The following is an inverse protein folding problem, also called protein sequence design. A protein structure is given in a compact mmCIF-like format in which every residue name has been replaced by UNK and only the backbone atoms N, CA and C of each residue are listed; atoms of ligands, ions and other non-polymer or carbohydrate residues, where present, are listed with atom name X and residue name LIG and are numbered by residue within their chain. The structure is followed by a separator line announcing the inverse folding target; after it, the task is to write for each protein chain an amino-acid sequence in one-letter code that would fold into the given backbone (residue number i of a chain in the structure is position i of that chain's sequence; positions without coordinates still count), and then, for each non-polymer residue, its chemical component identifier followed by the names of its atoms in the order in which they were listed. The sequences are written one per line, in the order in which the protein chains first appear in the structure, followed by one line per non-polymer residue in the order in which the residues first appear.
data_IF_902804320539
#
_entry.id   IF_902804320539
#
_cell.length_a   1.000
_cell.length_b   1.000
_cell.length_c   1.000
_cell.angle_alpha   90.00
_cell.angle_beta   90.00
_cell.angle_gamma   90.00
#
_symmetry.space_group_name_H-M   'P 1'
#
loop_
_entity.id
_entity.type
_entity.pdbx_description
1 polymer ?
#
# COMPACT_ATOMS: atom_id res chain seq x y z
N UNK A 1 0.32 9.40 12.60
CA UNK A 1 0.68 7.97 11.61
C UNK A 1 1.86 7.65 12.15
N UNK A 2 1.19 6.28 13.06
CA UNK A 2 2.47 4.99 13.53
C UNK A 2 3.39 4.42 12.65
N UNK A 3 4.97 5.21 12.63
CA UNK A 3 5.75 4.52 12.16
C UNK A 3 5.58 2.92 12.48
N UNK A 4 5.48 1.87 12.28
CA UNK A 4 5.81 0.37 13.02
C UNK A 4 7.22 0.44 13.00
N UNK A 5 7.86 0.32 13.87
CA UNK A 5 9.35 -0.17 13.60
C UNK A 5 9.48 -1.66 13.90
N UNK A 6 10.13 -2.37 12.65
CA UNK A 6 9.90 -3.60 12.98
C UNK A 6 12.12 -3.97 13.00
N UNK A 7 11.63 -4.32 14.39
CA UNK A 7 12.73 -4.41 15.25
C UNK A 7 13.27 -6.17 15.40
N UNK A 8 12.50 -6.64 14.62
CA UNK A 8 12.98 -7.82 14.42
C UNK A 8 11.92 -9.10 13.28
N UNK A 9 12.85 -10.04 12.78
CA UNK A 9 11.90 -10.91 11.90
C UNK A 9 12.25 -12.35 12.07
N UNK A 10 11.38 -13.21 12.16
CA UNK A 10 11.27 -14.72 11.82
C UNK A 10 11.74 -15.22 10.94
N UNK A 11 12.85 -16.18 10.87
CA UNK A 11 14.16 -17.15 10.29
C UNK A 11 14.29 -18.61 10.23
N UNK A 12 13.88 -19.36 8.99
CA UNK A 12 14.22 -20.62 9.37
C UNK A 12 15.48 -21.04 9.94
N UNK A 13 15.98 -21.81 11.04
CA UNK A 13 17.18 -22.33 11.54
C UNK A 13 18.12 -22.65 10.38
N UNK A 14 17.75 -23.28 9.40
CA UNK A 14 18.71 -23.63 8.36
C UNK A 14 19.32 -22.16 7.91
N UNK A 15 19.33 -21.10 8.25
CA UNK A 15 19.91 -20.19 7.78
C UNK A 15 21.49 -19.70 8.65
N UNK A 16 21.26 -20.01 9.35
CA UNK A 16 22.76 -20.24 10.09
C UNK A 16 23.55 -21.32 9.55
N UNK A 17 23.20 -22.37 8.52
CA UNK A 17 24.32 -22.90 7.79
C UNK A 17 25.36 -21.84 6.88
N UNK A 18 24.34 -20.64 6.79
CA UNK A 18 25.34 -19.59 6.00
C UNK A 18 26.04 -18.41 6.96
N UNK A 19 25.83 -18.71 7.77
CA UNK A 19 26.69 -17.44 9.18
C UNK A 19 28.11 -17.19 8.88
N UNK A 20 28.81 -16.37 8.60
CA UNK A 20 29.93 -16.06 8.34
C UNK A 20 30.56 -15.04 9.19
N UNK A 21 31.25 -15.02 10.36
CA UNK A 21 31.64 -13.83 11.40
C UNK A 21 30.09 -13.42 12.07
N UNK A 22 29.36 -14.35 12.38
CA UNK A 22 28.20 -13.75 12.99
C UNK A 22 26.83 -13.46 12.18
N UNK A 23 26.86 -12.98 11.08
CA UNK A 23 25.91 -12.19 10.18
C UNK A 23 25.76 -13.52 8.77
N UNK A 24 24.84 -13.43 8.64
CA UNK A 24 24.22 -14.29 7.12
C UNK A 24 25.19 -13.45 6.15
N UNK A 25 25.89 -14.76 5.30
CA UNK A 25 26.43 -14.17 3.78
C UNK A 25 25.57 -14.68 2.84
N UNK A 26 25.07 -13.65 2.08
CA UNK A 26 24.28 -13.58 1.39
C UNK A 26 24.38 -14.21 0.01
N UNK A 27 25.67 -14.45 -0.79
CA UNK A 27 26.37 -14.65 -1.53
C UNK A 27 26.57 -16.49 -1.05
N UNK A 28 26.74 -16.56 -0.04
CA UNK A 28 26.79 -18.12 0.42
C UNK A 28 25.26 -18.68 -0.22
N UNK A 29 24.69 -17.72 0.69
CA UNK A 29 23.29 -18.45 0.61
C UNK A 29 22.71 -18.44 -0.82
N UNK A 30 23.28 -17.66 -2.02
CA UNK A 30 22.81 -17.61 -3.23
C UNK A 30 23.40 -18.74 -3.82
N UNK A 31 24.40 -19.17 -3.76
CA UNK A 31 24.88 -20.32 -4.69
C UNK A 31 24.74 -21.67 -4.13
N UNK A 32 24.24 -21.87 -2.66
CA UNK A 32 23.41 -22.75 -2.12
C UNK A 32 21.94 -23.40 -2.29
N UNK A 33 21.11 -21.99 -1.95
CA UNK A 33 19.57 -21.97 -1.77
C UNK A 33 18.83 -23.04 -2.61
N UNK A 34 17.84 -23.38 -2.70
CA UNK A 34 16.96 -24.11 -3.69
C UNK A 34 15.86 -22.91 -3.78
N UNK A 35 15.17 -23.09 -5.20
CA UNK A 35 13.83 -21.96 -4.81
C UNK A 35 12.71 -22.14 -3.47
N UNK A 36 12.81 -22.77 -3.20
CA UNK A 36 11.96 -23.29 -1.72
C UNK A 36 12.35 -22.04 -0.84
N UNK A 37 13.78 -22.39 -0.39
CA UNK A 37 14.72 -21.93 0.45
C UNK A 37 14.52 -20.41 -0.06
N UNK A 38 14.63 -19.71 -1.28
CA UNK A 38 14.65 -18.57 -1.47
C UNK A 38 13.11 -18.22 -1.12
N UNK A 39 12.17 -18.64 -1.71
CA UNK A 39 10.86 -18.46 -1.37
C UNK A 39 10.60 -18.09 0.26
N UNK A 40 10.83 -19.45 0.95
CA UNK A 40 10.91 -18.82 2.41
C UNK A 40 10.96 -18.05 3.07
N UNK A 41 12.59 -17.51 2.08
CA UNK A 41 13.13 -16.41 3.12
C UNK A 41 12.43 -14.49 2.46
N UNK A 42 12.22 -15.08 1.25
CA UNK A 42 11.38 -14.10 0.45
C UNK A 42 10.14 -13.57 1.23
N UNK A 43 9.30 -14.45 1.79
CA UNK A 43 8.16 -14.36 2.78
C UNK A 43 8.41 -13.88 4.02
N UNK A 44 9.32 -14.23 4.50
CA UNK A 44 10.08 -13.72 6.16
C UNK A 44 10.54 -12.49 6.08
N UNK A 45 10.78 -11.87 4.92
CA UNK A 45 11.04 -10.32 5.02
C UNK A 45 9.86 -9.62 4.11
N UNK A 46 8.88 -10.42 3.20
CA UNK A 46 8.22 -9.76 2.48
C UNK A 46 6.67 -10.20 2.69
N UNK A 47 5.79 -10.50 3.87
CA UNK A 47 4.74 -11.59 3.81
C UNK A 47 3.66 -11.34 3.07
N UNK A 48 3.36 -9.99 2.52
CA UNK A 48 2.63 -9.99 1.77
C UNK A 48 2.38 -9.87 0.13
N UNK A 49 3.93 -10.50 -0.36
CA UNK A 49 3.78 -11.30 -1.53
C UNK A 49 3.53 -12.40 -2.15
N UNK A 50 2.06 -12.28 -2.66
CA UNK A 50 1.22 -13.59 -3.77
C UNK A 50 1.66 -14.07 -4.48
N UNK A 51 2.84 -15.11 -4.32
CA UNK A 51 3.28 -15.80 -5.86
C UNK A 51 2.44 -16.97 -6.30
N UNK A 52 2.28 -16.78 -7.55
CA UNK A 52 1.42 -17.57 -8.63
C UNK A 52 2.58 -19.15 -8.77
N UNK A 53 2.12 -20.13 -8.96
CA UNK A 53 2.83 -21.59 -8.85
C UNK A 53 3.56 -22.06 -9.76
N UNK A 54 3.68 -21.01 -10.72
CA UNK A 54 4.95 -20.87 -11.98
C UNK A 54 5.70 -20.05 -11.36
N UNK A 55 5.88 -19.46 -10.67
CA UNK A 55 6.37 -18.12 -9.81
C UNK A 55 7.12 -18.65 -8.63
N UNK A 56 6.22 -19.46 -7.75
CA UNK A 56 7.28 -20.14 -7.18
C UNK A 56 8.46 -21.30 -7.42
N UNK A 57 8.58 -21.53 -8.74
CA UNK A 57 9.40 -22.63 -8.91
C UNK A 57 10.56 -22.13 -9.65
N UNK A 58 10.59 -20.92 -10.04
CA UNK A 58 11.58 -20.11 -10.94
C UNK A 58 12.43 -19.07 -10.24
N UNK A 59 13.76 -20.12 -10.20
CA UNK A 59 14.87 -20.27 -9.70
C UNK A 59 15.48 -18.60 -9.94
N UNK A 60 15.21 -18.35 -11.36
CA UNK A 60 15.90 -17.04 -11.45
C UNK A 60 15.30 -15.60 -11.06
N UNK A 61 13.74 -15.64 -11.55
CA UNK A 61 12.90 -14.65 -10.51
C UNK A 61 13.32 -14.77 -8.94
N UNK A 62 13.34 -16.07 -8.28
CA UNK A 62 13.16 -16.16 -6.81
C UNK A 62 14.56 -15.42 -6.62
N UNK A 63 15.59 -15.52 -6.97
CA UNK A 63 17.03 -15.33 -7.25
C UNK A 63 16.90 -13.68 -7.33
N UNK A 64 16.53 -12.97 -8.39
CA UNK A 64 16.37 -11.66 -8.22
C UNK A 64 15.95 -10.91 -7.59
N UNK A 65 14.40 -11.46 -6.87
CA UNK A 65 13.95 -10.72 -5.73
C UNK A 65 14.98 -10.73 -4.22
N UNK A 66 15.75 -11.94 -4.47
CA UNK A 66 16.51 -12.33 -3.15
C UNK A 66 17.71 -11.56 -3.18
N UNK A 67 18.67 -11.26 -4.20
CA UNK A 67 18.87 -10.23 -4.50
C UNK A 67 18.58 -8.48 -4.41
N UNK A 68 18.33 -8.19 -5.40
CA UNK A 68 17.59 -7.01 -5.14
C UNK A 68 16.55 -6.23 -3.91
N UNK A 69 16.03 -7.11 -3.35
CA UNK A 69 14.98 -6.79 -1.80
C UNK A 69 15.54 -7.81 -0.66
N UNK A 70 16.28 -8.43 -0.62
CA UNK A 70 16.52 -9.40 0.56
C UNK A 70 17.50 -9.58 1.28
N UNK A 71 18.70 -9.18 -0.01
CA UNK A 71 20.42 -9.87 0.20
C UNK A 71 20.74 -8.80 1.35
N UNK A 72 20.43 -7.68 1.19
CA UNK A 72 20.63 -5.90 1.89
C UNK A 72 20.14 -6.59 3.52
N UNK A 73 18.90 -6.62 3.44
CA UNK A 73 18.30 -6.82 4.88
C UNK A 73 18.63 -7.75 5.77
N UNK A 74 19.00 -8.92 5.06
CA UNK A 74 19.54 -10.56 5.30
C UNK A 74 20.90 -10.23 6.59
N UNK A 75 21.93 -9.59 5.41
CA UNK A 75 23.13 -9.38 5.52
C UNK A 75 23.24 -8.35 7.00
N UNK A 76 22.04 -7.76 7.30
CA UNK A 76 22.02 -7.05 8.49
C UNK A 76 20.60 -7.30 9.49
N UNK A 77 20.15 -8.36 9.59
CA UNK A 77 20.14 -9.46 10.80
C UNK A 77 21.28 -10.06 11.98
N UNK A 78 20.70 -9.93 12.85
CA UNK A 78 21.47 -10.48 13.95
C UNK A 78 21.62 -11.86 14.77
N UNK A 79 22.47 -12.96 14.57
CA UNK A 79 22.46 -14.19 14.53
C UNK A 79 22.25 -14.44 15.63
N UNK A 80 21.26 -15.02 16.31
CA UNK A 80 21.14 -15.42 18.32
C UNK A 80 22.58 -17.05 18.35
N UNK A 81 22.70 -16.80 19.12
CA UNK A 81 23.53 -17.55 19.85
C UNK A 81 23.33 -19.04 19.80
N UNK A 82 22.15 -19.24 20.11
CA UNK A 82 21.29 -20.23 20.73
C UNK A 82 20.09 -20.92 20.22
N UNK A 83 19.53 -21.85 19.11
CA UNK A 83 18.64 -21.98 18.43
C UNK A 83 18.33 -23.21 18.34
N UNK A 84 17.31 -23.60 19.22
CA UNK A 84 16.54 -25.35 19.57
C UNK A 84 15.22 -25.27 18.70
N UNK A 85 14.75 -24.45 18.00
CA UNK A 85 13.96 -24.70 17.33
C UNK A 85 13.46 -24.51 16.13
N UNK A 86 13.04 -25.00 14.88
CA UNK A 86 12.87 -24.76 12.99
C UNK A 86 12.71 -23.44 12.98
N UNK A 87 12.18 -22.66 13.64
CA UNK A 87 12.44 -21.08 13.23
C UNK A 87 13.15 -20.30 14.79
N UNK A 88 13.43 -18.83 14.43
CA UNK A 88 14.66 -18.28 15.57
C UNK A 88 14.00 -16.33 15.15
N UNK A 89 13.42 -15.73 16.19
CA UNK A 89 13.84 -14.34 16.48
C UNK A 89 14.79 -13.71 16.05
N UNK A 90 14.95 -12.59 15.15
CA UNK A 90 16.63 -12.04 15.12
C UNK A 90 16.32 -10.24 14.86
N UNK A 91 16.92 -10.12 15.97
CA UNK A 91 16.96 -8.38 15.83
C UNK A 91 17.47 -8.40 14.30
N UNK A 92 17.19 -6.45 14.27
CA UNK A 92 17.70 -5.92 12.98
C UNK A 92 18.94 -5.18 13.72
N UNK A 93 19.61 -5.23 13.28
CA UNK A 93 21.35 -4.54 13.87
C UNK A 93 21.03 -3.19 13.83
N UNK A 94 19.98 -2.71 12.40
CA UNK A 94 19.46 -1.38 12.22
C UNK A 94 17.79 -1.24 12.25
N UNK A 95 16.94 -0.50 12.76
CA UNK A 95 15.84 -0.80 13.06
C UNK A 95 15.06 -0.20 11.70
N UNK A 96 14.77 -1.22 10.79
CA UNK A 96 13.91 -1.10 9.77
C UNK A 96 12.33 0.08 9.71
N UNK A 97 12.44 1.08 9.63
CA UNK A 97 11.42 1.75 9.45
C UNK A 97 10.51 0.89 8.62
N UNK A 98 9.39 0.68 9.41
CA UNK A 98 7.91 -0.58 8.39
C UNK A 98 7.90 0.40 7.41
N UNK A 99 7.67 0.42 6.15
CA UNK A 99 6.89 0.91 5.27
C UNK A 99 5.20 0.81 5.75
N UNK A 100 4.61 1.75 5.72
CA UNK A 100 3.35 1.46 6.58
C UNK A 100 2.39 0.71 5.63
N UNK A 101 2.24 -0.41 6.21
CA UNK A 101 0.94 -1.47 5.86
C UNK A 101 1.17 -1.98 4.04
N UNK A 102 2.01 -2.25 3.80
CA UNK A 102 2.24 -2.67 2.29
C UNK A 102 1.15 -3.12 1.70
N UNK A 103 0.52 -2.60 0.06
CA UNK A 103 -0.10 -3.45 -0.47
C UNK A 103 -0.01 -4.88 -0.71
N UNK A 104 -0.68 -5.75 -0.71
CA UNK A 104 -0.97 -7.31 -1.41
C UNK A 104 -0.24 -7.12 -2.67
N UNK A 105 1.01 -7.78 -2.80
CA UNK A 105 1.24 -7.98 -4.32
C UNK A 105 1.67 -8.99 -4.60
N UNK A 106 0.80 -9.30 -5.85
CA UNK A 106 0.70 -10.52 -7.29
C UNK A 106 2.13 -10.60 -7.71
N UNK A 107 3.13 -11.66 -7.34
CA UNK A 107 4.15 -11.73 -8.13
C UNK A 107 4.39 -13.62 -8.87
N UNK A 108 4.03 -13.19 -10.49
CA UNK A 108 3.64 -13.65 -11.11
C UNK A 108 5.40 -13.28 -12.77
N UNK A 109 6.02 -12.64 -12.20
CA UNK A 109 7.49 -12.33 -13.14
C UNK A 109 8.01 -11.06 -12.66
N UNK A 110 9.51 -11.32 -13.41
CA UNK A 110 10.33 -10.28 -13.18
C UNK A 110 9.74 -8.73 -13.01
N UNK A 111 8.90 -8.55 -14.23
CA UNK A 111 8.39 -6.99 -14.63
C UNK A 111 7.19 -6.78 -13.32
N UNK A 112 7.09 -7.69 -12.22
CA UNK A 112 5.71 -7.71 -11.30
C UNK A 112 7.04 -6.72 -10.10
N UNK A 113 8.65 -6.79 -10.22
CA UNK A 113 9.52 -6.78 -9.37
C UNK A 113 10.21 -5.55 -9.73
N UNK A 114 9.36 -4.07 -9.16
CA UNK A 114 9.78 -2.52 -9.44
C UNK A 114 9.38 -2.03 -7.79
N UNK A 115 10.78 -1.74 -7.09
CA UNK A 115 10.99 -1.63 -5.79
C UNK A 115 10.66 -0.10 -5.41
N UNK A 116 11.17 0.68 -7.10
CA UNK A 116 10.91 2.47 -7.11
C UNK A 116 9.28 2.52 -6.92
N UNK A 117 8.46 1.72 -7.78
CA UNK A 117 7.44 2.13 -8.73
C UNK A 117 6.63 1.62 -7.06
N UNK A 118 6.81 0.23 -6.47
CA UNK A 118 6.33 -0.01 -5.11
C UNK A 118 5.97 1.49 -4.40
N UNK A 119 7.41 1.65 -3.28
CA UNK A 119 7.61 2.76 -2.65
C UNK A 119 6.95 3.59 -3.13
N UNK A 120 7.48 4.35 -4.17
CA UNK A 120 6.47 5.98 -4.80
C UNK A 120 4.78 5.37 -4.55
N UNK A 121 3.81 4.61 -5.13
CA UNK A 121 2.88 4.24 -4.78
C UNK A 121 2.49 4.40 -3.32
N UNK A 122 3.51 2.80 -2.65
CA UNK A 122 2.91 3.29 -0.83
C UNK A 122 3.05 4.55 -0.38
N UNK A 123 4.14 5.56 -0.68
CA UNK A 123 4.43 6.74 0.14
C UNK A 123 3.53 7.73 -0.50
N UNK A 124 3.40 7.94 -1.64
CA UNK A 124 2.92 9.01 -1.90
C UNK A 124 1.26 8.81 -2.60
N UNK A 125 0.31 7.71 -2.52
CA UNK A 125 -0.41 7.26 -3.02
C UNK A 125 -1.71 6.70 -2.05
N UNK A 126 -0.69 5.71 -1.63
CA UNK A 126 -2.15 4.62 -0.77
C UNK A 126 -1.73 5.19 0.83
N UNK A 127 -0.77 5.81 1.29
CA UNK A 127 -0.79 6.74 2.66
C UNK A 127 -1.95 7.48 2.63
N UNK A 128 -2.10 8.39 1.35
CA UNK A 128 -3.27 9.10 1.72
C UNK A 128 -4.62 8.77 1.25
N UNK A 129 -5.03 7.35 0.45
CA UNK A 129 -5.96 6.55 0.58
C UNK A 129 -6.69 6.00 1.63
N UNK A 130 -5.70 5.64 2.18
CA UNK A 130 -6.00 5.05 3.90
C UNK A 130 -6.30 6.38 4.89
N UNK A 131 -5.84 7.18 4.46
CA UNK A 131 -6.14 8.46 5.71
C UNK A 131 -7.59 9.12 5.13
N UNK A 132 -8.18 8.43 4.18
CA UNK A 132 -9.58 9.27 3.22
C UNK A 132 -9.00 10.75 2.95
N UNK A 133 -7.67 11.05 2.69
CA UNK A 133 -7.53 11.94 1.77
C UNK A 133 -7.50 12.08 0.22
N UNK A 134 -8.42 11.22 -0.04
CA UNK A 134 -8.67 11.12 -1.35
C UNK A 134 -8.68 11.66 -2.80
N UNK A 135 -8.50 13.20 -2.56
CA UNK A 135 -8.15 14.48 -3.40
C UNK A 135 -6.68 14.33 -3.61
N UNK A 136 -6.09 14.59 -2.45
CA UNK A 136 -4.65 14.30 -2.16
C UNK A 136 -3.96 13.15 -3.03
N UNK A 137 -4.49 12.05 -2.43
CA UNK A 137 -4.30 10.37 -3.07
C UNK A 137 -4.59 10.85 -5.15
N UNK A 138 -5.88 10.75 -5.44
CA UNK A 138 -5.45 11.08 -6.69
C UNK A 138 -4.64 12.50 -7.57
N UNK A 139 -4.46 12.96 -7.02
CA UNK A 139 -3.46 14.19 -7.14
C UNK A 139 -1.74 13.42 -7.82
N UNK A 140 -1.28 12.61 -6.43
CA UNK A 140 -0.48 12.11 -6.42
C UNK A 140 -0.11 10.23 -7.36
N UNK A 141 -1.46 9.98 -7.59
CA UNK A 141 -1.81 8.71 -8.41
C UNK A 141 -1.38 9.40 -10.31
N UNK A 142 -2.14 10.63 -10.31
CA UNK A 142 -1.76 11.71 -11.48
C UNK A 142 -0.17 11.48 -11.63
N UNK A 143 0.18 11.96 -10.44
CA UNK A 143 2.24 12.30 -10.81
C UNK A 143 2.45 10.80 -11.02
N UNK A 144 1.98 9.82 -10.31
CA UNK A 144 2.91 8.33 -10.39
C UNK A 144 2.33 7.83 -11.90
N UNK A 145 1.04 8.08 -12.56
CA UNK A 145 1.20 7.43 -13.91
C UNK A 145 1.27 8.84 -14.93
N UNK A 146 2.20 9.76 -14.60
CA UNK A 146 2.92 10.04 -15.49
C UNK A 146 4.38 9.98 -15.71
N UNK A 147 4.93 9.27 -14.60
CA UNK A 147 6.36 8.44 -14.11
C UNK A 147 5.80 7.53 -14.66
N UNK A 148 4.79 6.05 -14.35
CA UNK A 148 5.19 4.91 -14.72
C UNK A 148 3.85 4.47 -16.28
N UNK A 149 3.25 5.33 -16.62
CA UNK A 149 2.49 5.70 -17.57
C UNK A 149 0.96 5.02 -17.21
N UNK A 150 0.55 3.95 -16.32
CA UNK A 150 -0.85 3.23 -15.79
C UNK A 150 -0.31 2.53 -14.43
N UNK A 151 -1.53 2.62 -13.95
CA UNK A 151 -2.05 1.26 -12.46
C UNK A 151 -1.77 0.10 -12.91
N UNK A 152 -1.52 -0.87 -11.92
CA UNK A 152 -1.30 -2.01 -12.29
C UNK A 152 -2.61 -2.41 -11.70
N UNK A 153 -2.88 -3.62 -11.70
CA UNK A 153 -4.32 -4.41 -11.15
C UNK A 153 -4.17 -4.52 -9.36
N UNK A 154 -3.29 -4.61 -8.91
CA UNK A 154 -2.88 -4.69 -7.60
C UNK A 154 -3.19 -2.88 -6.87
N UNK A 155 -2.66 -1.97 -7.57
CA UNK A 155 -2.91 -0.58 -7.34
C UNK A 155 -4.31 -0.19 -7.32
N UNK A 156 -4.73 -0.92 -8.43
CA UNK A 156 -6.31 -0.45 -8.54
C UNK A 156 -7.12 -0.79 -7.64
N UNK A 157 -6.80 -2.07 -7.21
CA UNK A 157 -7.34 -2.56 -5.84
C UNK A 157 -7.46 -1.95 -5.04
N UNK A 158 -6.10 -1.62 -4.36
CA UNK A 158 -6.00 -0.64 -3.14
C UNK A 158 -7.07 0.48 -3.45
N UNK A 159 -7.40 1.33 -4.47
CA UNK A 159 -8.39 2.54 -4.42
C UNK A 159 -9.39 1.76 -4.80
N UNK A 160 -10.18 0.43 -5.23
CA UNK A 160 -11.14 -0.20 -4.63
C UNK A 160 -11.40 -0.35 -3.32
N UNK A 161 -10.52 -0.99 -2.58
CA UNK A 161 -10.48 -1.47 -1.11
C UNK A 161 -10.94 0.14 -0.12
N UNK A 162 -10.04 1.24 -0.81
CA UNK A 162 -10.45 2.41 0.23
C UNK A 162 -12.14 2.86 -0.35
N UNK A 163 -12.96 2.25 -1.46
CA UNK A 163 -14.29 2.79 -1.79
C UNK A 163 -15.11 2.20 -0.14
N UNK A 164 -14.95 0.48 -0.04
CA UNK A 164 -15.04 0.19 1.01
C UNK A 164 -15.00 1.00 2.41
N UNK A 165 -13.77 1.09 2.40
CA UNK A 165 -14.17 2.17 3.85
C UNK A 165 -15.08 3.82 3.47
N UNK A 166 -14.85 4.32 2.59
CA UNK A 166 -16.01 5.19 2.56
C UNK A 166 -16.90 5.00 2.54
N UNK A 167 -17.21 3.67 1.84
CA UNK A 167 -18.65 3.37 2.17
C UNK A 167 -19.44 3.24 3.41
N UNK A 168 -18.38 2.51 4.07
CA UNK A 168 -18.70 2.47 5.82
C UNK A 168 -18.32 3.68 5.80
N UNK A 169 -18.06 4.66 6.45
CA UNK A 169 -18.28 5.75 6.58
C UNK A 169 -19.34 7.19 5.94
N UNK A 170 -20.10 6.71 5.16
CA UNK A 170 -20.95 6.87 4.58
C UNK A 170 -21.98 6.28 5.26
N UNK A 171 -22.65 5.32 5.48
CA UNK A 171 -23.34 4.51 6.66
C UNK A 171 -23.41 4.70 7.58
N UNK A 172 -22.01 5.43 8.49
CA UNK A 172 -21.71 5.82 9.77
C UNK A 172 -22.24 7.13 9.60
N UNK A 173 -22.39 8.16 8.90
CA UNK A 173 -22.72 9.75 8.69
C UNK A 173 -23.88 9.68 8.41
N UNK A 174 -24.79 8.74 7.82
CA UNK A 174 -26.37 8.33 7.73
C UNK A 174 -26.93 8.29 9.38
N UNK A 175 -25.92 7.24 9.68
CA UNK A 175 -26.79 6.74 10.96
C UNK A 175 -26.95 8.08 12.18
N UNK A 176 -25.65 8.62 12.03
CA UNK A 176 -25.77 10.04 12.90
C UNK A 176 -26.74 11.07 12.34
N UNK A 177 -26.93 11.01 10.86
CA UNK A 177 -27.91 12.46 10.89
C UNK A 177 -29.26 11.88 11.39
N UNK A 178 -29.96 9.89 11.27
CA UNK A 178 -30.90 9.56 11.29
C UNK A 178 -30.80 9.92 12.85
N UNK A 179 -30.30 9.94 13.42
CA UNK A 179 -30.07 9.89 15.24
C UNK A 179 -30.08 11.43 15.28
N UNK A 180 -29.47 12.32 14.72
CA UNK A 180 -29.82 14.08 15.32
C UNK A 180 -31.28 14.31 14.58
N UNK A 181 -31.64 13.98 13.60
CA UNK A 181 -33.65 14.20 13.51
C UNK A 181 -34.12 13.45 14.65
N UNK A 182 -33.79 12.51 14.87
CA UNK A 182 -34.78 11.75 16.13
C UNK A 182 -34.85 12.74 17.22
N UNK A 183 -33.62 13.38 17.59
CA UNK A 183 -33.00 13.88 18.78
C UNK A 183 -33.93 15.06 18.68
N UNK A 184 -33.98 15.45 17.21
CA UNK A 184 -34.90 17.03 16.66
C UNK A 184 -36.41 16.93 17.27
N UNK A 185 -37.13 15.59 16.59
CA UNK A 185 -38.32 14.97 16.73
C UNK A 185 -38.65 14.59 18.42
N UNK A 186 -38.11 14.09 19.22
CA UNK A 186 -38.16 13.93 20.76
C UNK A 186 -38.15 15.49 21.28
N UNK A 187 -37.91 16.52 20.94
CA UNK A 187 -37.52 17.77 21.43
C UNK A 187 -38.60 18.36 21.31
N UNK A 188 -39.12 18.38 20.44
CA UNK A 188 -40.44 18.91 19.62
C UNK A 188 -41.79 18.61 20.09
N UNK A 189 -41.69 16.86 20.61
CA UNK A 189 -42.83 16.21 20.85
C UNK A 189 -42.67 16.77 22.18
N UNK A 190 -41.86 16.82 23.10
CA UNK A 190 -41.94 17.24 24.58
C UNK A 190 -42.45 18.64 24.63
N UNK A 191 -41.83 19.27 23.43
CA UNK A 191 -42.05 20.85 23.73
C UNK A 191 -43.84 21.16 23.59
N UNK A 192 -44.60 19.80 23.16
CA UNK A 192 -46.03 20.35 22.77
C UNK A 192 -46.77 19.79 23.96
N UNK A 193 -46.44 19.17 25.13
CA UNK A 193 -46.81 18.72 26.24
C UNK A 193 -47.83 19.54 27.04
N UNK A 194 -48.77 19.28 27.38
CA UNK A 194 -49.46 20.60 28.06
C UNK A 194 -49.07 21.51 28.97
N UNK A 195 -48.18 20.44 29.66
CA UNK A 195 -48.08 20.68 30.96
C UNK A 195 -46.45 21.00 31.46
N UNK A 196 -46.16 22.40 30.50
CA UNK A 196 -44.55 22.54 30.13
C UNK A 196 -44.75 24.03 30.97
N UNK A 197 -43.82 24.51 31.57
CA UNK A 197 -43.38 25.42 32.63
C UNK A 197 -42.70 26.11 31.68
N UNK A 198 -42.56 27.42 31.80
CA UNK A 198 -42.18 28.42 31.13
C UNK A 198 -40.29 28.18 30.91
N UNK A 199 -40.13 27.75 31.91
CA UNK A 199 -38.57 27.67 32.21
C UNK A 199 -38.28 26.57 31.42
N UNK A 200 -38.69 25.16 31.43
CA UNK A 200 -38.29 23.67 30.94
C UNK A 200 -38.81 24.19 29.09
N UNK A 201 -40.06 24.72 28.70
CA UNK A 201 -40.00 25.70 27.49
C UNK A 201 -38.65 26.53 27.10
N UNK A 202 -38.23 27.19 27.80
CA UNK A 202 -36.28 27.86 27.56
C UNK A 202 -35.71 27.11 27.39
N UNK A 203 -35.63 25.87 28.16
CA UNK A 203 -34.29 24.95 28.17
C UNK A 203 -34.75 24.05 26.54
N UNK A 204 -36.15 23.66 26.25
CA UNK A 204 -36.20 23.00 25.01
C UNK A 204 -35.97 23.58 23.86
N UNK A 205 -36.50 24.70 24.22
CA UNK A 205 -35.88 25.98 22.50
C UNK A 205 -34.72 26.27 22.66
N UNK A 206 -33.61 26.35 23.75
CA UNK A 206 -32.21 26.20 23.61
C UNK A 206 -31.71 25.32 22.87
N UNK A 207 -31.78 24.07 23.82
CA UNK A 207 -31.88 22.70 23.26
C UNK A 207 -31.92 21.85 21.49
N UNK A 208 -33.09 22.48 20.98
CA UNK A 208 -33.70 22.80 19.77
C UNK A 208 -32.58 23.21 18.77
N UNK A 209 -32.45 24.53 19.52
CA UNK A 209 -31.01 25.15 18.54
C UNK A 209 -30.09 24.46 18.77
N UNK A 210 -29.58 24.10 19.73
CA UNK A 210 -27.94 22.90 19.69
C UNK A 210 -28.33 22.01 18.86
N UNK A 211 -29.52 21.10 18.63
CA UNK A 211 -29.91 20.06 18.06
C UNK A 211 -29.98 20.67 16.35
N UNK A 212 -30.33 21.76 16.05
CA UNK A 212 -30.52 21.99 14.81
C UNK A 212 -29.15 22.25 14.29
N UNK A 213 -28.24 23.37 15.07
CA UNK A 213 -26.84 23.21 14.60
C UNK A 213 -26.00 22.03 13.90
N UNK A 214 -26.22 20.57 14.87
CA UNK A 214 -25.53 19.53 15.06
C UNK A 214 -25.94 18.95 13.90
N UNK A 215 -27.22 18.79 13.94
CA UNK A 215 -28.01 18.65 12.15
C UNK A 215 -27.38 18.77 10.97
N UNK A 216 -26.65 20.48 11.08
CA UNK A 216 -25.93 20.71 9.88
C UNK A 216 -24.71 20.30 9.44
N UNK A 217 -23.96 19.71 10.87
CA UNK A 217 -22.82 19.65 10.98
C UNK A 217 -22.64 18.03 10.20
N UNK A 218 -24.07 17.36 10.84
CA UNK A 218 -24.01 15.72 10.61
C UNK A 218 -24.48 15.99 8.77
N UNK A 219 -25.06 17.00 8.38
CA UNK A 219 -25.72 16.81 6.85
C UNK A 219 -24.36 17.24 6.05
N UNK A 220 -23.30 18.02 6.38
CA UNK A 220 -22.19 18.31 5.61
C UNK A 220 -21.58 17.07 5.94
N UNK A 221 -20.92 16.07 7.02
CA UNK A 221 -20.53 15.40 6.74
C UNK A 221 -21.13 13.94 5.61
N UNK A 222 -22.10 14.00 5.84
CA UNK A 222 -23.38 13.04 5.31
C UNK A 222 -22.26 13.23 3.53
N UNK A 223 -23.20 14.72 3.04
CA UNK A 223 -22.68 15.29 2.21
C UNK A 223 -21.21 14.97 1.45
N UNK A 224 -20.29 15.46 2.23
CA UNK A 224 -19.07 15.37 1.89
C UNK A 224 -18.40 13.64 1.76
N UNK A 225 -19.58 12.63 2.75
CA UNK A 225 -18.84 11.21 2.54
C UNK A 225 -19.28 10.68 1.01
N UNK A 226 -20.72 11.22 0.68
CA UNK A 226 -21.20 10.70 -0.49
C UNK A 226 -20.67 11.21 -1.70
N UNK A 227 -19.91 12.56 -1.54
CA UNK A 227 -19.12 13.01 -2.76
C UNK A 227 -17.80 11.82 -2.69
N UNK A 228 -16.74 11.53 -2.00
CA UNK A 228 -15.60 10.67 -1.48
C UNK A 228 -15.93 9.68 -2.10
N UNK A 229 -17.59 8.76 -1.82
CA UNK A 229 -17.74 7.58 -2.20
C UNK A 229 -17.33 7.90 -4.00
N UNK A 230 -18.71 8.78 -4.50
CA UNK A 230 -18.83 8.98 -6.18
C UNK A 230 -17.27 9.30 -6.53
N UNK A 231 -16.48 9.90 -5.88
CA UNK A 231 -15.14 10.13 -6.49
C UNK A 231 -14.49 8.89 -6.71
N UNK A 232 -13.79 8.10 -5.55
CA UNK A 232 -13.21 6.86 -5.58
C UNK A 232 -13.69 5.66 -6.37
N UNK A 233 -14.95 5.77 -6.91
CA UNK A 233 -15.84 5.04 -7.85
C UNK A 233 -15.52 5.26 -9.36
N UNK A 234 -15.22 6.81 -9.67
CA UNK A 234 -15.06 7.27 -11.01
C UNK A 234 -13.96 7.00 -10.73
N UNK A 235 -12.78 7.13 -10.01
CA UNK A 235 -11.52 7.04 -10.02
C UNK A 235 -10.30 5.89 -10.54
N UNK A 236 -11.58 4.87 -9.71
CA UNK A 236 -11.05 3.29 -10.38
C UNK A 236 -11.53 3.19 -11.65
N UNK A 237 -13.06 2.85 -12.18
CA UNK A 237 -13.43 2.91 -13.24
C UNK A 237 -12.29 3.72 -14.39
N UNK A 238 -12.07 5.30 -13.88
CA UNK A 238 -10.95 5.76 -14.97
C UNK A 238 -9.59 4.87 -15.29
N UNK A 239 -8.90 4.29 -14.00
CA UNK A 239 -8.03 3.41 -14.38
C UNK A 239 -7.52 2.09 -14.51
N UNK A 240 -9.20 1.52 -14.70
CA UNK A 240 -9.55 0.34 -15.01
C UNK A 240 -9.71 0.74 -16.49
N UNK A 241 -10.14 1.29 -16.84
CA UNK A 241 -10.55 1.54 -18.40
C UNK A 241 -8.83 2.07 -19.37
N UNK A 242 -8.29 2.86 -18.66
CA UNK A 242 -6.50 2.56 -18.56
C UNK A 242 -6.44 1.90 -18.87
N UNK A 243 -5.83 0.75 -18.03
CA UNK A 243 -5.34 -0.25 -17.62
C UNK A 243 -5.68 -1.40 -19.11
N UNK A 244 -6.86 -1.50 -19.05
CA UNK A 244 -7.54 -2.04 -20.36
C UNK A 244 -6.98 -1.87 -21.59
N UNK A 245 -6.72 -0.65 -22.00
CA UNK A 245 -6.16 0.22 -23.10
C UNK A 245 -4.86 -0.16 -23.10
N UNK A 246 -3.94 -0.12 -22.12
CA UNK A 246 -3.10 -0.65 -22.21
C UNK A 246 -2.38 -1.89 -22.29
N UNK A 247 -3.24 -2.83 -22.20
CA UNK A 247 -3.25 -4.29 -22.02
C UNK A 247 -3.67 -4.43 -23.61
N UNK A 248 -4.10 -3.99 -24.02
CA UNK A 248 -4.64 -4.15 -25.72
C UNK A 248 -4.09 -3.64 -26.65
N UNK A 249 -3.41 -2.85 -26.34
CA UNK A 249 -2.49 -2.10 -27.59
C UNK A 249 -1.26 -2.84 -27.69
N UNK A 250 -0.86 -3.87 -28.63
CA UNK A 250 0.17 -4.27 -29.37
C UNK A 250 1.13 -3.38 -29.34
N UNK A 251 2.29 -4.08 -28.23
CA UNK A 251 3.64 -3.22 -28.28
C UNK A 251 4.28 -3.28 -30.14
N UNK A 252 4.49 -1.85 -30.31
CA UNK A 252 5.00 -1.35 -31.83
C UNK A 252 6.61 -1.67 -31.17
N UNK A 253 7.22 -3.13 -31.61
CA UNK A 253 8.38 -3.13 -31.87
C UNK A 253 9.00 -2.33 -32.53
N UNK A 254 9.79 -1.29 -32.16
CA UNK A 254 10.24 -0.52 -32.91
C UNK A 254 11.47 -0.72 -33.35
N UNK A 255 12.43 -0.53 -34.37
CA UNK A 255 13.45 -1.56 -34.83
C UNK A 255 14.51 -0.70 -34.35
N UNK A 256 15.74 -1.81 -34.06
CA UNK A 256 17.30 -1.97 -34.53
C UNK A 256 17.72 -0.88 -35.14
N UNK A 257 18.02 0.29 -34.41
CA UNK A 257 19.01 1.09 -35.00
C UNK A 257 20.71 0.90 -34.80
N UNK A 258 21.03 0.33 -35.65
CA UNK A 258 22.70 0.03 -36.43
C UNK A 258 23.39 0.97 -35.74
N UNK A 259 24.21 -0.27 -34.76
CA UNK A 259 25.98 0.20 -34.78
C UNK A 259 26.68 1.24 -35.95
N UNK A 260 26.95 2.11 -35.33
CA UNK A 260 28.04 2.65 -36.31
C UNK A 260 29.52 2.96 -35.56
N UNK A 261 30.33 1.96 -36.11
CA UNK A 261 31.70 1.80 -36.16
C UNK A 261 32.03 2.73 -36.79
N UNK A 262 32.70 3.54 -36.25
CA UNK A 262 33.47 4.74 -36.82
C UNK A 262 35.04 4.56 -36.21
N UNK A 263 35.83 3.79 -37.11
CA UNK A 263 36.93 3.66 -37.12
C UNK A 263 38.14 5.12 -37.43
N UNK A 264 38.70 5.30 -36.16
CA UNK A 264 39.60 6.95 -37.15
C UNK A 264 40.90 6.60 -36.22
N UNK A 265 42.08 5.89 -36.81
CA UNK A 265 43.38 6.15 -36.76
C UNK A 265 43.54 6.48 -37.95
N UNK A 266 44.77 7.40 -38.95
CA UNK A 266 45.92 7.39 -37.82
C UNK A 266 46.46 8.66 -38.27
N UNK A 267 47.91 9.42 -38.38
CA UNK A 267 49.13 8.68 -38.27
C UNK A 267 50.25 9.50 -37.33
N UNK A 268 51.05 8.32 -36.83
CA UNK A 268 52.79 8.68 -36.52
C UNK A 268 53.19 10.02 -37.29
N UNK A 269 53.71 10.65 -36.52
CA UNK A 269 55.09 11.87 -37.34
C UNK A 269 55.76 10.92 -36.59
N UNK A 270 57.24 10.50 -37.66
CA UNK A 270 58.35 10.74 -37.40
C UNK A 270 59.00 11.60 -37.95
N UNK A 271 59.58 12.49 -37.52
CA UNK A 271 61.29 13.15 -37.48
C UNK A 271 61.64 13.40 -36.43
#
# INVERSE_FOLDING_TARGET
MYIQVETHIYLPTYILEYVVDGRVDPDMFLSKATPARFLEVILAFYPHFDFTQDAREDDELLRKIFIEMVALRLSNVVMPLDVHTGYFQAPFNTPVLSEPQQSSKRVNSSADIDVSRTDMFNSNCLAYLRVGQYRHAAENITCFTNTYTFLNQDEILEISNACGDAEDNLHDTLSHLKGAYHVIDRIQLLSRQPDITPTEASNLDHRLKVAITGLRLNQQMFDSAVRDVGFLLALVEHHENRFVKHQSTPEKSGPNKKTTEQDSTPPEKSV
#
